data_IF_923440349205
#
_entry.id   IF_923440349205
#
_cell.length_a   1.000
_cell.length_b   1.000
_cell.length_c   1.000
_cell.angle_alpha   90.00
_cell.angle_beta   90.00
_cell.angle_gamma   90.00
#
_symmetry.space_group_name_H-M   'P 1'
#
loop_
_entity.id
_entity.type
_entity.pdbx_description
1 polymer ?
#
# COMPACT_ATOMS: atom_id res chain seq x y z
N UNK A 1 1.58 -9.05 -0.21
CA UNK A 1 1.49 -9.63 -1.28
C UNK A 1 2.21 -8.96 -2.98
N UNK A 2 2.33 -9.21 -3.58
CA UNK A 2 3.04 -9.06 -4.51
C UNK A 2 1.75 -8.74 -5.78
N UNK A 3 1.05 -7.61 -6.15
CA UNK A 3 0.11 -7.20 -6.81
C UNK A 3 -0.13 -7.92 -8.25
N UNK A 4 -1.56 -8.39 -8.49
CA UNK A 4 -1.45 -9.45 -10.00
C UNK A 4 -0.54 -10.33 -9.67
N UNK A 5 0.23 -10.87 -9.16
CA UNK A 5 0.85 -12.65 -9.10
C UNK A 5 -0.34 -13.52 -8.32
N UNK A 6 -1.35 -12.75 -7.83
CA UNK A 6 -2.64 -13.90 -7.02
C UNK A 6 -3.60 -13.41 -7.45
N UNK A 7 -4.60 -14.17 -7.62
CA UNK A 7 -6.23 -13.84 -8.59
C UNK A 7 -6.49 -12.71 -7.37
N UNK A 8 -6.23 -12.79 -5.95
CA UNK A 8 -7.72 -12.13 -5.04
C UNK A 8 -6.33 -10.23 -4.60
N UNK A 9 -5.56 -10.50 -5.47
CA UNK A 9 -4.42 -9.67 -5.00
C UNK A 9 -4.51 -8.31 -6.06
N UNK A 10 -5.44 -7.91 -6.23
CA UNK A 10 -5.63 -6.89 -7.07
C UNK A 10 -6.10 -5.34 -6.85
N UNK A 11 -5.86 -4.39 -7.15
CA UNK A 11 -6.35 -2.68 -6.62
C UNK A 11 -7.17 -2.81 -6.11
N UNK A 12 -8.40 -3.27 -7.10
CA UNK A 12 -9.93 -3.05 -6.34
C UNK A 12 -10.03 -3.69 -4.95
N UNK A 13 -9.26 -5.29 -4.51
CA UNK A 13 -9.42 -5.92 -3.09
C UNK A 13 -8.85 -5.50 -2.21
N UNK A 14 -7.59 -4.49 -3.02
CA UNK A 14 -7.22 -3.58 -1.66
C UNK A 14 -7.67 -2.16 -1.53
N UNK A 15 -8.45 -1.92 -2.44
CA UNK A 15 -9.21 -0.70 -2.13
C UNK A 15 -10.51 -0.93 -1.03
N UNK A 16 -11.38 -1.98 -1.46
CA UNK A 16 -12.10 -2.97 -0.86
C UNK A 16 -11.54 -3.31 1.16
N UNK A 17 -10.27 -3.42 1.01
CA UNK A 17 -10.05 -3.47 2.32
C UNK A 17 -9.74 -2.31 2.90
N UNK A 18 -9.30 -1.17 2.11
CA UNK A 18 -8.57 -0.32 2.98
C UNK A 18 -10.01 0.77 3.53
N UNK A 19 -11.12 0.31 2.70
CA UNK A 19 -12.06 1.05 3.10
C UNK A 19 -12.86 0.54 4.11
N UNK A 20 -12.38 -0.58 5.07
CA UNK A 20 -12.59 -1.19 5.96
C UNK A 20 -12.03 -0.55 6.83
N UNK A 21 -10.77 -0.09 7.25
CA UNK A 21 -9.68 0.61 7.96
C UNK A 21 -10.31 2.49 8.25
N UNK A 22 -10.32 2.25 9.76
CA UNK A 22 -10.64 3.92 9.98
C UNK A 22 -9.19 4.63 9.84
N UNK A 23 -8.27 4.11 9.29
CA UNK A 23 -6.67 4.87 8.72
C UNK A 23 -6.34 4.59 7.96
N UNK A 24 -5.72 5.65 7.04
CA UNK A 24 -5.26 5.05 5.94
C UNK A 24 -3.99 3.95 5.71
N UNK A 25 -3.58 3.15 4.60
CA UNK A 25 -2.99 2.45 4.54
C UNK A 25 -2.07 2.17 2.84
N UNK A 26 -1.68 1.69 3.08
CA UNK A 26 -0.56 1.41 1.77
C UNK A 26 -0.48 0.36 1.32
N UNK A 27 -0.41 0.67 0.03
CA UNK A 27 0.12 -1.19 -0.46
C UNK A 27 1.06 -0.91 -1.66
N UNK A 28 2.03 -1.85 -1.49
CA UNK A 28 3.37 -1.79 -2.47
C UNK A 28 3.81 -3.06 -2.68
N UNK A 29 4.19 -3.38 -3.95
CA UNK A 29 5.14 -4.53 -4.16
C UNK A 29 6.14 -4.83 -3.53
N UNK A 30 7.05 -5.68 -4.13
CA UNK A 30 7.80 -6.26 -3.94
C UNK A 30 9.76 -5.89 -4.28
N UNK A 31 8.92 -4.66 -5.22
CA UNK A 31 10.25 -3.49 -5.72
C UNK A 31 9.64 -2.34 -5.06
N UNK A 32 9.39 -1.92 -4.28
CA UNK A 32 9.16 -1.39 -3.26
C UNK A 32 9.61 -1.44 -1.83
N UNK A 33 9.94 -0.38 -1.24
CA UNK A 33 10.57 -0.51 0.28
C UNK A 33 10.47 0.89 1.21
N UNK A 34 10.01 1.09 2.17
CA UNK A 34 10.19 1.86 2.83
C UNK A 34 11.25 2.54 3.98
N UNK A 35 11.95 3.41 4.03
CA UNK A 35 13.20 3.67 4.63
C UNK A 35 12.79 4.29 5.77
N UNK A 36 13.05 4.29 7.23
CA UNK A 36 12.59 5.87 7.88
C UNK A 36 14.81 5.93 8.62
N UNK A 37 14.62 6.74 8.91
CA UNK A 37 16.47 7.40 9.36
C UNK A 37 15.54 8.83 9.96
N UNK A 38 15.79 8.98 11.01
CA UNK A 38 15.97 9.84 12.14
C UNK A 38 14.50 10.70 12.00
N UNK A 39 13.23 9.79 11.87
CA UNK A 39 12.26 10.01 11.80
C UNK A 39 11.50 10.90 10.31
N UNK A 40 12.41 11.05 9.42
CA UNK A 40 12.35 10.62 7.90
C UNK A 40 11.92 9.68 7.16
N UNK A 41 10.52 9.71 6.61
CA UNK A 41 10.04 8.73 5.60
C UNK A 41 10.30 8.75 4.47
N UNK A 42 11.11 7.78 3.79
CA UNK A 42 11.15 7.60 2.28
C UNK A 42 10.95 6.54 1.67
N UNK A 43 9.91 6.92 0.44
CA UNK A 43 9.59 5.57 -0.19
C UNK A 43 10.22 5.11 -1.65
N UNK A 44 11.23 4.29 -1.68
CA UNK A 44 12.27 3.99 -2.40
C UNK A 44 11.83 2.50 -3.07
N UNK A 45 11.09 2.82 -4.68
CA UNK A 45 10.27 2.25 -4.88
C UNK A 45 11.05 2.09 -6.98
N UNK A 46 10.95 1.06 -7.31
CA UNK A 46 10.63 0.32 -9.18
C UNK A 46 9.71 0.05 -9.32
N UNK A 47 8.68 -0.44 -8.58
CA UNK A 47 7.21 -1.11 -9.00
C UNK A 47 6.06 0.27 -7.83
N UNK A 48 5.03 0.07 -7.62
CA UNK A 48 3.87 0.34 -7.24
C UNK A 48 3.68 0.38 -5.99
N UNK A 49 3.17 1.81 -5.34
CA UNK A 49 2.76 1.80 -4.46
C UNK A 49 2.00 3.04 -4.53
N UNK A 50 0.97 2.92 -3.96
CA UNK A 50 -0.33 3.93 -2.96
C UNK A 50 -0.71 4.18 -2.18
N UNK A 51 -1.01 5.41 -1.43
CA UNK A 51 -2.00 5.82 -0.54
C UNK A 51 -3.46 5.09 -0.48
N UNK A 52 -4.15 4.43 0.07
CA UNK A 52 -5.06 4.02 0.21
C UNK A 52 -6.11 4.78 1.12
N UNK A 53 -6.79 5.86 1.10
CA UNK A 53 -7.69 6.73 2.22
C UNK A 53 -8.74 5.23 3.19
N UNK A 54 -8.90 5.13 4.06
CA UNK A 54 -9.71 4.81 4.83
C UNK A 54 -10.99 5.00 4.78
N UNK A 55 -12.26 4.87 5.18
CA UNK A 55 -13.44 5.74 5.01
C UNK A 55 -13.58 6.45 6.23
N UNK A 56 -12.38 6.66 7.35
CA UNK A 56 -12.47 7.83 8.51
C UNK A 56 -11.35 9.14 7.93
N UNK A 57 -10.96 9.04 7.10
CA UNK A 57 -10.34 9.98 6.90
C UNK A 57 -11.13 11.50 5.88
#
# INVERSE_FOLDING_TARGET
PPLDVFPDNTMADAERWAAALDTPAYVMDDQSAVTVVDGQVEVVSEGRWALLNGLGS
#
